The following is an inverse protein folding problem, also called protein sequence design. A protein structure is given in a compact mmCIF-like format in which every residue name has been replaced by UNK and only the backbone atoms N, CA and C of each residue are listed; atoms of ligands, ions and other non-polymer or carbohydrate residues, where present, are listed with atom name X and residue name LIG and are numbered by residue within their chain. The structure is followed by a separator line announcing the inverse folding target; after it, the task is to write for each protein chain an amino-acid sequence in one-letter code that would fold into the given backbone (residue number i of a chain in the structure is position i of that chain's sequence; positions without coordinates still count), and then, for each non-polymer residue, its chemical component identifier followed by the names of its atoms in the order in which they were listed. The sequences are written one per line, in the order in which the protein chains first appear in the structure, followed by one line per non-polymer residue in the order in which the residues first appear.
data_IF_793390455812
#
_entry.id   IF_793390455812
#
_cell.length_a   1.000
_cell.length_b   1.000
_cell.length_c   1.000
_cell.angle_alpha   90.00
_cell.angle_beta   90.00
_cell.angle_gamma   90.00
#
_symmetry.space_group_name_H-M   'P 1'
#
loop_
_entity.id
_entity.type
_entity.pdbx_description
1 polymer ?
#
# COMPACT_ATOMS: atom_id res chain seq x y z
N UNK A 1 48.33 46.21 -27.97
CA UNK A 1 46.92 45.01 -27.32
C UNK A 1 46.96 44.97 -26.14
N UNK A 2 45.86 45.69 -24.90
CA UNK A 2 45.19 45.96 -24.05
C UNK A 2 44.95 44.41 -23.40
N UNK A 3 45.60 43.27 -22.71
CA UNK A 3 45.16 41.87 -22.03
C UNK A 3 43.66 42.79 -21.06
N UNK A 4 42.76 42.63 -21.34
CA UNK A 4 41.35 42.85 -20.20
C UNK A 4 41.72 41.38 -19.47
N UNK A 5 42.32 42.25 -18.16
CA UNK A 5 41.68 41.05 -17.22
C UNK A 5 40.62 40.66 -16.31
N UNK A 6 40.11 39.59 -17.31
CA UNK A 6 38.38 39.23 -16.51
C UNK A 6 38.67 38.99 -14.79
N UNK A 7 38.76 39.81 -14.41
CA UNK A 7 38.99 39.26 -12.99
C UNK A 7 37.53 38.98 -12.46
N UNK A 8 37.73 37.55 -12.58
CA UNK A 8 36.44 36.92 -11.98
C UNK A 8 36.00 37.48 -10.35
N UNK A 9 35.18 37.96 -10.22
CA UNK A 9 34.65 37.89 -8.70
C UNK A 9 34.58 36.84 -8.85
N UNK A 10 35.54 36.26 -7.12
CA UNK A 10 35.27 35.05 -6.50
C UNK A 10 34.97 35.40 -5.12
N UNK A 11 33.54 35.81 -4.99
CA UNK A 11 32.68 36.30 -3.97
C UNK A 11 32.62 35.21 -3.59
N UNK A 12 33.40 34.35 -2.64
CA UNK A 12 33.32 33.69 -1.16
C UNK A 12 32.59 33.80 -0.38
N UNK A 13 31.28 32.99 0.04
CA UNK A 13 30.56 32.99 0.74
C UNK A 13 31.22 33.18 2.36
N UNK A 14 30.91 34.02 2.98
CA UNK A 14 31.19 34.09 4.44
C UNK A 14 30.44 32.98 5.76
N UNK A 15 31.66 32.53 6.16
CA UNK A 15 31.20 31.92 7.03
C UNK A 15 30.21 31.83 7.78
N UNK A 16 29.77 33.60 8.71
CA UNK A 16 28.40 33.73 8.96
C UNK A 16 26.76 33.08 7.82
N UNK A 17 26.98 33.46 6.26
CA UNK A 17 25.99 33.09 5.97
C UNK A 17 25.68 31.87 6.04
N UNK A 18 26.77 30.53 6.04
CA UNK A 18 26.83 29.55 5.72
C UNK A 18 26.39 29.01 7.27
N UNK A 19 26.79 29.58 7.97
CA UNK A 19 26.26 29.29 9.70
C UNK A 19 24.45 29.75 9.91
N UNK A 20 24.23 30.72 9.00
CA UNK A 20 22.58 31.27 8.94
C UNK A 20 21.84 30.49 8.24
N UNK A 21 22.17 29.97 7.30
CA UNK A 21 21.47 29.36 6.03
C UNK A 21 21.37 27.62 7.06
N UNK A 22 22.38 26.97 7.33
CA UNK A 22 22.57 25.78 8.35
C UNK A 22 21.43 25.82 9.55
N UNK A 23 20.81 27.52 10.38
CA UNK A 23 20.20 27.63 11.29
C UNK A 23 19.03 27.57 11.18
N UNK A 24 18.83 28.66 9.46
CA UNK A 24 17.00 28.11 9.04
C UNK A 24 17.20 26.77 8.41
N UNK A 25 17.80 26.38 7.78
CA UNK A 25 17.60 24.57 7.36
C UNK A 25 17.40 23.71 8.71
N UNK A 26 17.98 23.24 9.62
CA UNK A 26 17.51 23.21 11.14
C UNK A 26 16.69 22.72 11.57
N UNK A 27 16.21 24.42 11.56
CA UNK A 27 14.64 25.00 11.70
C UNK A 27 13.53 24.33 11.10
N UNK A 28 13.96 24.56 9.68
CA UNK A 28 12.99 23.86 9.03
C UNK A 28 12.88 22.20 8.65
N UNK A 29 14.31 21.24 8.76
CA UNK A 29 13.95 20.16 8.96
C UNK A 29 12.74 19.49 10.20
N UNK A 30 13.75 20.30 11.10
CA UNK A 30 12.96 19.97 12.60
C UNK A 30 11.14 20.17 12.79
N UNK A 31 11.03 20.41 11.73
CA UNK A 31 9.50 20.88 11.64
C UNK A 31 9.40 19.71 10.34
N UNK A 32 9.46 19.62 9.32
CA UNK A 32 9.37 19.02 8.25
C UNK A 32 9.29 17.16 8.10
N UNK A 33 10.41 16.90 8.96
CA UNK A 33 10.56 15.25 9.30
C UNK A 33 9.63 15.05 9.47
N UNK A 34 9.04 15.07 11.01
CA UNK A 34 8.19 14.70 11.28
C UNK A 34 6.83 14.59 10.72
N UNK A 35 6.46 15.22 9.76
CA UNK A 35 5.07 15.53 9.37
C UNK A 35 5.22 14.78 7.94
N UNK A 36 6.59 14.54 7.16
CA UNK A 36 6.64 13.41 6.46
C UNK A 36 6.72 11.99 6.84
N UNK A 37 7.38 11.38 8.02
CA UNK A 37 6.96 9.93 8.74
C UNK A 37 5.53 9.68 8.83
N UNK A 38 4.91 11.12 9.68
CA UNK A 38 3.25 10.91 9.81
C UNK A 38 2.48 10.64 8.33
N UNK A 39 2.72 11.14 6.96
CA UNK A 39 2.09 11.36 5.67
C UNK A 39 2.47 9.64 5.19
N UNK A 40 3.72 9.49 5.23
CA UNK A 40 3.90 8.11 5.06
C UNK A 40 3.31 7.02 5.51
N UNK A 41 3.19 6.87 6.86
CA UNK A 41 2.38 5.91 7.48
C UNK A 41 0.93 5.86 7.13
N UNK A 42 0.27 7.18 6.85
CA UNK A 42 -1.10 7.51 6.45
C UNK A 42 -1.31 7.02 5.12
N UNK A 43 -0.30 7.10 4.24
CA UNK A 43 -0.04 6.30 3.02
C UNK A 43 -0.20 4.85 2.50
N UNK A 44 0.49 4.21 3.61
CA UNK A 44 0.45 3.31 3.52
C UNK A 44 -0.35 2.12 4.25
N UNK A 45 -1.54 3.22 4.71
CA UNK A 45 -2.85 2.57 5.88
C UNK A 45 -3.65 2.56 4.29
N UNK A 46 -3.80 3.78 3.77
CA UNK A 46 -4.56 3.66 2.81
C UNK A 46 -4.35 2.69 1.61
N UNK A 47 -3.30 2.67 1.23
CA UNK A 47 -2.75 1.99 0.42
C UNK A 47 -3.46 0.45 0.36
N UNK A 48 -3.34 -0.07 1.88
CA UNK A 48 -3.88 -1.48 2.41
C UNK A 48 -5.45 -1.37 2.89
N UNK A 49 -6.14 -0.37 2.64
CA UNK A 49 -7.46 -0.07 2.48
C UNK A 49 -7.68 -0.10 1.33
N UNK A 50 -7.29 -0.09 0.21
CA UNK A 50 -7.14 0.10 -0.92
C UNK A 50 -7.20 -1.18 -1.99
N UNK A 51 -6.17 -2.30 -1.07
CA UNK A 51 -6.33 -3.67 -1.29
C UNK A 51 -7.43 -4.38 -0.61
N UNK A 52 -7.70 -3.65 0.42
CA UNK A 52 -9.29 -4.77 0.71
C UNK A 52 -10.00 -4.40 0.32
N UNK A 53 -10.22 -3.07 -0.34
CA UNK A 53 -11.40 -2.65 -1.48
C UNK A 53 -11.29 -3.64 -2.48
N UNK A 54 -10.11 -3.88 -3.46
CA UNK A 54 -9.72 -4.73 -4.21
C UNK A 54 -10.40 -6.12 -3.66
N UNK A 55 -9.90 -6.83 -3.40
CA UNK A 55 -9.97 -8.38 -2.80
C UNK A 55 -11.47 -8.31 -2.71
N UNK A 56 -12.17 -7.55 -2.08
CA UNK A 56 -13.47 -7.55 -1.70
C UNK A 56 -14.47 -7.45 -2.92
N UNK A 57 -14.29 -6.53 -3.57
CA UNK A 57 -14.77 -6.35 -4.98
C UNK A 57 -14.68 -8.01 -6.02
N UNK A 58 -13.12 -8.39 -6.00
CA UNK A 58 -13.17 -9.52 -6.59
C UNK A 58 -14.03 -11.09 -5.70
N UNK A 59 -13.78 -11.18 -4.62
CA UNK A 59 -14.71 -11.95 -3.68
C UNK A 59 -16.67 -11.26 -4.37
N UNK A 60 -17.30 -10.47 -4.31
CA UNK A 60 -18.23 -10.44 -4.67
C UNK A 60 -18.92 -10.41 -6.32
N UNK A 61 -17.35 -10.29 -7.26
CA UNK A 61 -17.60 -10.68 -8.49
C UNK A 61 -17.46 -12.23 -8.97
N UNK A 62 -16.36 -12.82 -8.19
CA UNK A 62 -16.66 -14.52 -7.98
C UNK A 62 -17.76 -14.91 -7.46
N UNK A 63 -18.02 -14.21 -6.38
CA UNK A 63 -19.62 -15.44 -6.09
C UNK A 63 -20.78 -14.73 -6.90
N UNK A 64 -20.80 -13.59 -7.71
CA UNK A 64 -22.01 -13.42 -8.63
C UNK A 64 -21.69 -14.15 -9.89
N UNK A 65 -20.55 -14.42 -10.41
CA UNK A 65 -20.30 -15.42 -11.39
C UNK A 65 -20.23 -16.78 -11.28
N UNK A 66 -20.41 -17.30 -9.94
CA UNK A 66 -20.55 -18.61 -9.73
C UNK A 66 -22.14 -18.88 -9.74
N UNK A 67 -22.86 -17.81 -9.26
CA UNK A 67 -24.63 -18.18 -8.63
C UNK A 67 -24.92 -17.75 -10.11
N UNK A 68 -24.39 -17.28 -11.86
CA UNK A 68 -25.11 -17.07 -12.56
C UNK A 68 -24.57 -18.08 -13.21
N UNK A 69 -23.38 -18.75 -13.26
CA UNK A 69 -22.78 -19.43 -14.55
C UNK A 69 -22.92 -21.29 -14.40
N UNK A 70 -23.13 -20.84 -12.92
CA UNK A 70 -23.11 -22.58 -12.64
C UNK A 70 -24.41 -23.27 -12.47
N UNK A 71 -24.46 -24.34 -13.00
CA UNK A 71 -26.24 -25.15 -12.97
C UNK A 71 -26.74 -25.44 -11.36
N UNK A 72 -25.69 -25.30 -10.59
CA UNK A 72 -25.88 -25.95 -9.14
C UNK A 72 -25.63 -24.59 -8.09
N UNK A 73 -25.34 -23.15 -9.02
CA UNK A 73 -25.26 -22.33 -8.35
C UNK A 73 -23.84 -22.19 -7.15
N UNK A 74 -23.84 -21.45 -6.23
CA UNK A 74 -22.85 -21.33 -5.17
C UNK A 74 -23.67 -22.73 -3.79
N UNK A 75 -22.33 -23.25 -3.85
CA UNK A 75 -22.61 -24.66 -2.83
C UNK A 75 -21.84 -24.42 -1.21
N UNK A 76 -20.73 -24.13 -1.83
CA UNK A 76 -20.13 -24.01 -0.28
C UNK A 76 -18.63 -22.45 -0.76
N UNK A 77 -18.18 -22.07 0.03
CA UNK A 77 -16.90 -21.26 0.24
C UNK A 77 -15.73 -21.64 -0.70
N UNK A 78 -15.73 -23.08 -0.93
CA UNK A 78 -15.18 -23.51 -1.48
C UNK A 78 -14.80 -23.53 -2.88
N UNK A 79 -15.82 -23.33 -3.36
CA UNK A 79 -16.57 -23.24 -4.52
C UNK A 79 -15.80 -21.99 -5.13
N UNK A 80 -15.29 -20.53 -4.12
CA UNK A 80 -14.92 -19.28 -4.39
C UNK A 80 -13.26 -19.55 -4.75
N UNK A 81 -12.66 -20.50 -3.78
CA UNK A 81 -11.33 -21.05 -3.59
C UNK A 81 -10.81 -21.57 -4.68
N UNK A 82 -11.43 -22.61 -5.08
CA UNK A 82 -11.30 -23.32 -6.53
C UNK A 82 -11.50 -22.62 -7.86
N UNK A 83 -12.24 -21.43 -7.91
CA UNK A 83 -13.00 -21.27 -8.64
C UNK A 83 -11.49 -20.04 -9.30
N UNK A 84 -11.44 -20.56 -11.37
CA UNK A 84 -9.98 -20.13 -12.03
C UNK A 84 -10.32 -19.06 -12.01
N UNK A 85 -11.24 -17.77 -11.67
CA UNK A 85 -10.34 -16.49 -11.37
C UNK A 85 -10.72 -15.74 -10.46
N UNK A 86 -10.61 -16.48 -9.16
CA UNK A 86 -10.19 -16.03 -7.98
C UNK A 86 -9.17 -16.10 -8.02
N UNK A 87 -8.41 -14.76 -7.44
CA UNK A 87 -6.91 -14.73 -7.36
C UNK A 87 -7.17 -13.46 -5.79
N UNK A 88 -6.19 -13.94 -5.30
CA UNK A 88 -5.48 -13.00 -4.35
C UNK A 88 -4.38 -12.31 -4.16
N UNK A 89 -3.82 -12.39 -5.37
CA UNK A 89 -2.63 -11.66 -5.83
C UNK A 89 -3.01 -10.08 -5.83
N UNK A 90 -2.48 -8.95 -5.08
CA UNK A 90 -2.60 -7.57 -5.49
C UNK A 90 -1.20 -7.06 -6.17
N UNK A 91 -0.51 -7.72 -6.79
CA UNK A 91 0.66 -7.40 -7.16
C UNK A 91 2.30 -6.70 -6.64
N UNK A 92 3.20 -6.73 -7.70
CA UNK A 92 4.29 -6.66 -6.65
C UNK A 92 4.81 -6.10 -5.63
N UNK A 93 4.14 -4.73 -5.34
CA UNK A 93 4.05 -4.52 -4.17
C UNK A 93 3.35 -4.84 -2.58
N UNK A 94 2.46 -5.94 -2.69
CA UNK A 94 2.28 -6.85 -1.97
C UNK A 94 2.65 -7.72 -2.12
N UNK A 95 2.54 -8.42 -0.50
CA UNK A 95 3.21 -9.71 -0.60
C UNK A 95 2.39 -10.91 0.43
N UNK A 96 2.14 -11.84 0.40
CA UNK A 96 1.31 -12.35 1.46
C UNK A 96 2.35 -13.32 2.60
N UNK A 97 2.57 -13.23 3.70
CA UNK A 97 3.34 -13.69 4.38
C UNK A 97 3.11 -14.05 6.03
N UNK A 98 1.96 -14.99 5.90
CA UNK A 98 1.65 -16.48 5.56
C UNK A 98 0.60 -15.61 4.69
N UNK A 99 0.56 -16.45 3.57
CA UNK A 99 -0.91 -16.68 2.44
C UNK A 99 -2.15 -16.81 3.34
N UNK A 100 -3.15 -16.62 2.67
CA UNK A 100 -4.14 -17.15 3.16
C UNK A 100 -4.68 -18.05 2.81
N UNK A 101 -5.55 -19.19 3.67
CA UNK A 101 -5.78 -20.42 2.69
C UNK A 101 -7.53 -20.68 3.01
N UNK A 102 -7.73 -21.63 2.37
CA UNK A 102 -9.12 -21.91 2.67
C UNK A 102 -9.77 -22.19 3.85
N UNK A 103 -8.66 -22.53 4.05
CA UNK A 103 -8.68 -23.39 5.73
C UNK A 103 -9.04 -22.23 7.33
N UNK A 104 -7.60 -21.28 6.58
CA UNK A 104 -7.37 -20.58 7.59
C UNK A 104 -8.37 -19.16 7.70
N UNK A 105 -8.78 -18.84 6.22
CA UNK A 105 -9.46 -17.75 5.72
C UNK A 105 -8.35 -16.17 6.51
N UNK A 106 -7.22 -16.42 7.02
CA UNK A 106 -6.52 -15.53 7.42
C UNK A 106 -5.16 -15.15 7.00
N UNK A 107 -4.80 -14.49 6.86
CA UNK A 107 -3.49 -13.83 6.27
C UNK A 107 -2.65 -12.20 6.93
N UNK A 108 -1.18 -12.56 6.59
CA UNK A 108 -0.47 -11.36 6.89
C UNK A 108 -0.59 -10.11 5.49
N UNK A 109 -0.66 -9.60 4.98
CA UNK A 109 -0.22 -8.70 3.87
C UNK A 109 0.79 -8.14 3.80
N UNK A 110 2.40 -8.18 3.50
CA UNK A 110 3.28 -7.03 3.57
C UNK A 110 2.94 -6.41 2.63
N UNK A 111 2.93 -4.84 2.89
CA UNK A 111 3.36 -3.73 1.87
C UNK A 111 4.64 -2.97 2.44
N UNK A 112 5.23 -2.66 1.46
CA UNK A 112 6.53 -1.91 1.96
C UNK A 112 7.13 -2.13 3.23
N UNK A 113 7.21 -3.57 2.88
CA UNK A 113 7.95 -3.81 4.24
C UNK A 113 7.10 -3.88 5.64
N UNK A 114 5.78 -3.41 5.98
CA UNK A 114 5.11 -3.48 6.67
C UNK A 114 3.72 -4.31 7.17
N UNK A 115 3.66 -4.90 7.68
CA UNK A 115 2.63 -6.19 7.63
C UNK A 115 1.37 -5.99 8.22
N UNK A 116 0.09 -6.40 7.74
CA UNK A 116 -1.43 -6.22 8.09
C UNK A 116 -1.52 -7.42 7.74
N UNK A 117 -2.18 -7.34 9.21
CA UNK A 117 -3.34 -8.76 9.50
C UNK A 117 -4.58 -8.61 8.44
N UNK A 118 -4.91 -9.57 7.67
CA UNK A 118 -5.98 -9.25 7.36
C UNK A 118 -6.62 -11.13 7.98
N UNK A 119 -8.68 -10.79 8.00
CA UNK A 119 -9.53 -12.50 8.29
C UNK A 119 -10.36 -12.02 6.92
N UNK A 120 -10.87 -13.19 7.01
CA UNK A 120 -12.25 -13.56 5.35
C UNK A 120 -13.07 -14.12 5.98
N UNK A 121 -14.35 -13.62 6.04
CA UNK A 121 -15.46 -14.14 6.71
C UNK A 121 -16.12 -14.49 5.45
N UNK A 122 -15.83 -16.05 5.55
CA UNK A 122 -17.02 -16.88 4.71
C UNK A 122 -17.71 -16.64 4.01
N UNK A 123 -17.88 -16.96 2.94
CA UNK A 123 -19.39 -16.55 1.99
C UNK A 123 -20.30 -17.35 2.16
N UNK A 124 -21.53 -17.48 1.83
CA UNK A 124 -22.81 -17.95 2.19
C UNK A 124 -23.81 -17.91 0.51
N UNK A 125 -24.88 -18.37 0.82
CA UNK A 125 -25.53 -18.67 -0.37
C UNK A 125 -26.36 -17.30 -0.59
N UNK A 126 -26.33 -16.63 0.50
CA UNK A 126 -27.22 -15.02 0.52
C UNK A 126 -26.19 -13.96 0.11
N UNK A 127 -25.09 -13.85 0.57
CA UNK A 127 -23.71 -13.07 0.67
C UNK A 127 -22.28 -13.51 0.14
N UNK A 128 -21.54 -12.64 -0.71
CA UNK A 128 -19.89 -12.80 -1.03
C UNK A 128 -19.14 -12.94 0.65
N UNK A 129 -18.20 -13.72 0.48
CA UNK A 129 -16.81 -13.18 1.50
C UNK A 129 -16.86 -11.68 1.77
N UNK A 130 -16.66 -11.29 2.75
CA UNK A 130 -15.57 -10.24 2.90
C UNK A 130 -14.63 -10.42 3.82
N UNK A 131 -13.14 -9.58 3.26
CA UNK A 131 -12.31 -9.12 3.70
C UNK A 131 -11.73 -8.04 4.44
N UNK A 132 -11.53 -8.27 5.37
CA UNK A 132 -11.08 -7.14 6.90
C UNK A 132 -9.93 -6.97 7.31
N UNK A 133 -9.46 -6.09 7.05
CA UNK A 133 -7.70 -5.60 8.28
C UNK A 133 -8.00 -6.00 9.98
N UNK A 134 -7.33 -6.37 10.37
CA UNK A 134 -7.20 -6.57 12.02
C UNK A 134 -6.45 -5.73 12.75
#
# INVERSE_FOLDING_TARGET
MKKQNLLRNQEGFTLVEIIAVLIILGILAAVAVPRYIDLESSAKIRAVDAAVAELNGRESLTWADIKIATTNGWVSDDTIWNYPQYDTDLGNDYVWDPAPTELTNTGTLVFKGVPFVFSRRVSSNVRPAVWVRK
#
